data_IF_976409653824
#
_entry.id   IF_976409653824
#
_cell.length_a   1.000
_cell.length_b   1.000
_cell.length_c   1.000
_cell.angle_alpha   90.00
_cell.angle_beta   90.00
_cell.angle_gamma   90.00
#
_symmetry.space_group_name_H-M   'P 1'
#
loop_
_entity.id
_entity.type
_entity.pdbx_description
1 polymer ?
#
# COMPACT_ATOMS: atom_id res chain seq x y z
N UNK A 1 -9.42 13.48 17.83
CA UNK A 1 -9.88 12.60 16.35
C UNK A 1 -9.89 11.14 16.72
N UNK A 2 -10.70 10.53 15.94
CA UNK A 2 -10.37 9.48 15.54
C UNK A 2 -9.13 9.16 14.38
N UNK A 3 -8.42 8.08 14.61
CA UNK A 3 -7.35 7.63 13.92
C UNK A 3 -7.94 7.53 12.16
N UNK A 4 -7.29 8.67 11.33
CA UNK A 4 -8.20 8.15 9.95
C UNK A 4 -6.69 8.12 9.51
N UNK A 5 -6.70 6.21 8.99
CA UNK A 5 -5.64 5.61 7.88
C UNK A 5 -5.39 5.94 6.46
N UNK A 6 -6.05 6.84 6.03
CA UNK A 6 -5.81 7.08 4.57
C UNK A 6 -5.38 8.52 4.92
N UNK A 7 -5.82 9.40 5.71
CA UNK A 7 -5.36 10.61 5.75
C UNK A 7 -3.73 10.68 6.01
N UNK A 8 -3.38 9.42 6.67
CA UNK A 8 -1.59 9.46 7.23
C UNK A 8 -1.42 9.01 6.10
N UNK A 9 -1.74 7.89 5.45
CA UNK A 9 -1.09 7.33 4.39
C UNK A 9 -0.90 8.44 3.42
N UNK A 10 -2.21 9.03 3.14
CA UNK A 10 -2.03 10.60 1.85
C UNK A 10 -0.70 11.74 2.33
N UNK A 11 -0.41 11.85 3.64
CA UNK A 11 0.86 13.04 4.35
C UNK A 11 2.19 11.84 3.61
N UNK A 12 2.39 10.61 3.45
CA UNK A 12 3.30 9.99 3.27
C UNK A 12 3.34 9.91 1.87
N UNK A 13 2.46 9.58 0.71
CA UNK A 13 2.05 10.30 -0.46
C UNK A 13 2.61 11.02 -0.85
N UNK A 14 2.53 12.58 -0.28
CA UNK A 14 2.67 13.45 -0.54
C UNK A 14 4.80 13.93 0.00
N UNK A 15 4.82 13.15 0.80
CA UNK A 15 6.55 13.45 1.07
C UNK A 15 7.12 12.74 0.07
N UNK A 16 6.69 11.09 -0.47
CA UNK A 16 7.47 10.19 -1.51
C UNK A 16 8.52 11.81 -2.53
N UNK A 17 7.40 12.98 -3.23
CA UNK A 17 8.15 13.58 -4.48
C UNK A 17 9.41 14.00 -3.59
N UNK A 18 9.74 15.08 -2.95
CA UNK A 18 11.69 15.34 -2.68
C UNK A 18 12.02 14.16 -2.41
N UNK A 19 11.54 12.58 -2.84
CA UNK A 19 12.33 11.29 -2.47
C UNK A 19 12.57 11.00 -3.91
N UNK A 20 12.13 10.94 -4.50
CA UNK A 20 11.61 10.65 -6.17
C UNK A 20 12.67 9.76 -6.47
N UNK A 21 13.35 10.96 -6.77
CA UNK A 21 14.59 10.46 -7.80
C UNK A 21 15.73 9.42 -6.88
N UNK A 22 16.15 10.22 -5.60
CA UNK A 22 17.01 9.12 -5.17
C UNK A 22 16.18 7.50 -4.45
N UNK A 23 14.82 7.41 -4.69
CA UNK A 23 14.43 6.36 -4.22
C UNK A 23 14.24 5.67 -6.32
N UNK A 24 14.60 6.30 -6.94
CA UNK A 24 14.25 5.91 -8.14
C UNK A 24 12.95 5.10 -8.72
N UNK A 25 12.57 6.15 -8.32
CA UNK A 25 10.38 6.25 -8.35
C UNK A 25 9.72 7.27 -9.25
N UNK A 26 8.80 7.36 -10.16
CA UNK A 26 8.37 7.82 -10.68
C UNK A 26 6.69 8.05 -10.31
N UNK A 27 6.53 9.53 -10.72
CA UNK A 27 4.69 9.63 -10.22
C UNK A 27 3.98 9.65 -11.31
N UNK A 28 3.35 9.58 -12.00
CA UNK A 28 2.16 9.86 -12.99
C UNK A 28 0.97 10.24 -12.47
N UNK A 29 0.21 10.94 -13.13
CA UNK A 29 -1.67 11.28 -13.33
C UNK A 29 -1.82 10.38 -14.21
N UNK A 30 -3.14 9.62 -13.98
CA UNK A 30 -3.47 9.06 -15.14
C UNK A 30 -4.77 10.07 -15.73
N UNK A 31 -5.30 9.18 -16.74
CA UNK A 31 -6.50 9.78 -17.28
C UNK A 31 -7.86 10.43 -16.39
N UNK A 32 -8.01 9.30 -15.37
CA UNK A 32 -8.87 9.75 -14.92
C UNK A 32 -8.51 10.38 -13.63
N UNK A 33 -7.22 11.53 -13.54
CA UNK A 33 -7.16 12.12 -12.64
C UNK A 33 -6.19 11.46 -11.52
N UNK A 34 -6.35 9.94 -11.36
CA UNK A 34 -5.60 9.74 -10.24
C UNK A 34 -4.13 10.07 -9.81
N UNK A 35 -4.01 10.24 -9.08
CA UNK A 35 -2.45 10.21 -8.41
C UNK A 35 -1.80 8.75 -8.61
N UNK A 36 -0.68 8.29 -9.03
CA UNK A 36 0.10 7.30 -9.43
C UNK A 36 1.31 7.07 -9.04
N UNK A 37 2.29 6.34 -7.92
CA UNK A 37 3.02 5.85 -8.01
C UNK A 37 3.75 5.07 -8.58
N UNK A 38 5.00 4.74 -9.45
CA UNK A 38 5.87 3.54 -9.68
C UNK A 38 6.81 3.30 -8.52
N UNK A 39 6.41 2.41 -8.09
CA UNK A 39 7.59 1.37 -7.78
C UNK A 39 8.67 0.56 -7.94
N UNK A 40 8.31 0.12 -8.96
CA UNK A 40 8.70 -1.15 -9.01
C UNK A 40 8.66 -1.36 -11.26
N UNK A 41 7.33 -0.94 -11.60
CA UNK A 41 7.32 -1.26 -12.92
C UNK A 41 7.88 -0.85 -14.21
N UNK A 42 8.06 0.24 -14.09
CA UNK A 42 8.92 0.66 -15.04
C UNK A 42 10.10 1.00 -14.56
N UNK A 43 9.84 2.08 -13.10
CA UNK A 43 10.68 2.25 -12.32
C UNK A 43 11.73 1.43 -11.80
N UNK A 44 12.80 1.69 -11.46
CA UNK A 44 13.72 0.54 -10.78
C UNK A 44 13.38 0.38 -9.10
N UNK A 45 13.12 1.52 -8.42
CA UNK A 45 13.00 1.27 -7.35
C UNK A 45 13.93 1.63 -5.96
N UNK A 46 13.72 1.12 -5.07
CA UNK A 46 14.69 0.95 -3.85
C UNK A 46 14.09 -0.10 -2.73
N UNK A 47 15.21 -0.17 -1.69
CA UNK A 47 15.04 -0.66 -0.65
C UNK A 47 14.02 0.42 0.63
N UNK A 48 14.80 1.81 0.30
CA UNK A 48 14.23 2.83 0.90
C UNK A 48 12.46 3.00 0.54
N UNK A 49 11.99 2.95 -1.07
CA UNK A 49 11.00 2.85 -1.62
C UNK A 49 10.01 1.48 -0.76
N UNK A 50 10.96 0.71 -1.14
CA UNK A 50 9.99 -0.59 -0.38
C UNK A 50 9.56 -0.33 1.25
N UNK A 51 10.72 0.13 1.93
CA UNK A 51 10.41 0.78 3.52
C UNK A 51 8.91 1.76 3.60
N UNK A 52 9.29 2.76 2.79
CA UNK A 52 7.92 3.31 2.60
C UNK A 52 6.62 3.05 1.95
N UNK A 53 6.54 2.17 0.88
CA UNK A 53 5.58 1.64 0.55
C UNK A 53 4.99 0.84 1.52
N UNK A 54 5.97 -0.04 2.84
CA UNK A 54 5.37 -0.88 3.89
C UNK A 54 4.59 0.08 4.82
N UNK A 55 5.21 1.25 5.00
CA UNK A 55 4.79 2.30 5.74
C UNK A 55 3.38 2.33 5.39
N UNK A 56 2.88 2.91 4.02
CA UNK A 56 2.04 2.89 3.55
C UNK A 56 0.87 2.13 3.72
N UNK A 57 1.42 0.52 3.42
CA UNK A 57 0.28 -0.27 3.71
C UNK A 57 0.06 0.01 5.36
N UNK A 58 0.96 0.23 5.67
CA UNK A 58 0.42 -0.08 7.62
C UNK A 58 0.05 1.29 7.94
N UNK A 59 -0.36 2.36 6.85
CA UNK A 59 -1.07 3.29 6.96
C UNK A 59 -0.44 4.25 8.75
N UNK A 60 1.37 4.22 8.08
CA UNK A 60 2.01 4.88 9.07
C UNK A 60 1.13 4.40 10.82
N UNK A 61 1.03 3.41 10.85
CA UNK A 61 0.63 2.84 12.49
C UNK A 61 1.38 1.70 12.79
N UNK A 62 3.13 1.71 12.41
CA UNK A 62 3.56 0.85 12.34
C UNK A 62 5.37 1.25 12.11
N UNK A 63 6.55 0.61 12.85
CA UNK A 63 7.92 1.36 12.88
C UNK A 63 8.11 -0.55 11.83
N UNK A 64 8.67 0.46 10.70
CA UNK A 64 9.37 -0.60 9.42
C UNK A 64 10.98 -0.20 9.66
N UNK A 65 11.83 -0.94 10.05
CA UNK A 65 12.89 -1.33 9.74
C UNK A 65 13.62 -2.36 9.27
N UNK A 66 14.68 -1.59 8.62
CA UNK A 66 15.93 -2.73 7.73
C UNK A 66 16.67 -2.83 8.50
N UNK A 67 17.37 -4.50 9.09
CA UNK A 67 18.56 -4.44 9.61
C UNK A 67 19.28 -5.71 8.62
N UNK A 68 20.90 -4.94 9.02
CA UNK A 68 21.81 -5.64 8.73
C UNK A 68 21.58 -7.19 8.91
N UNK A 69 22.10 -8.88 8.74
CA UNK A 69 22.07 -10.09 9.16
C UNK A 69 22.67 -10.55 8.43
N UNK A 70 23.35 -11.53 8.83
CA UNK A 70 24.25 -12.69 8.39
C UNK A 70 23.59 -13.98 8.67
N UNK A 71 22.29 -14.61 9.02
CA UNK A 71 22.06 -15.42 9.75
C UNK A 71 20.74 -15.84 8.31
N UNK A 72 20.55 -15.16 7.57
CA UNK A 72 19.74 -14.88 6.24
C UNK A 72 20.34 -14.87 4.87
N UNK A 73 20.67 -16.13 4.29
CA UNK A 73 21.13 -16.54 3.16
C UNK A 73 20.53 -15.79 1.60
N UNK A 74 21.05 -14.80 1.33
CA UNK A 74 20.99 -14.59 -0.32
C UNK A 74 19.97 -13.16 -0.50
N UNK A 75 20.48 -12.06 1.42
CA UNK A 75 19.62 -10.81 1.37
C UNK A 75 20.60 -10.02 2.21
N UNK A 76 21.60 -10.13 3.21
CA UNK A 76 22.02 -9.97 3.93
C UNK A 76 21.40 -8.43 4.71
N UNK A 77 19.92 -8.76 4.93
CA UNK A 77 19.22 -7.76 5.57
C UNK A 77 17.90 -8.28 6.31
N UNK A 78 17.55 -7.88 7.02
CA UNK A 78 16.01 -8.77 7.97
C UNK A 78 15.17 -7.25 8.16
N UNK A 79 13.97 -7.63 8.18
CA UNK A 79 13.04 -6.47 8.36
C UNK A 79 12.05 -7.00 10.02
N UNK A 80 12.25 -5.52 10.31
CA UNK A 80 11.43 -5.74 11.65
C UNK A 80 10.46 -4.49 11.65
N UNK A 81 9.06 -5.37 11.74
CA UNK A 81 7.34 -4.59 11.75
C UNK A 81 7.04 -4.53 13.37
N UNK A 82 7.15 -3.45 13.87
CA UNK A 82 6.13 -3.65 15.74
C UNK A 82 5.16 -2.26 15.29
N UNK A 83 4.21 -2.36 15.76
CA UNK A 83 2.80 -1.77 16.09
C UNK A 83 1.84 -2.18 17.32
N UNK A 84 1.68 -1.18 17.73
CA UNK A 84 0.57 -1.44 19.18
C UNK A 84 -0.81 -1.33 18.53
N UNK A 85 -1.16 -0.99 17.20
CA UNK A 85 -2.21 -1.10 17.11
C UNK A 85 -2.41 -2.24 15.70
N UNK A 86 -2.48 -3.87 16.45
CA UNK A 86 -2.05 -4.54 15.23
C UNK A 86 -3.26 -4.81 14.06
N UNK A 87 -5.22 -4.22 14.74
CA UNK A 87 -5.88 -4.56 13.94
C UNK A 87 -6.07 -3.59 12.44
N UNK A 88 -5.70 -2.21 13.24
CA UNK A 88 -5.76 -1.73 12.19
C UNK A 88 -4.34 -1.05 10.79
N UNK A 89 -3.53 -1.17 11.36
CA UNK A 89 -2.46 -1.52 11.09
C UNK A 89 -2.30 -2.66 9.48
N UNK A 90 -2.54 -3.83 10.51
CA UNK A 90 -2.66 -5.12 9.40
C UNK A 90 -3.77 -5.18 8.82
N UNK A 91 -5.02 -5.37 9.73
CA UNK A 91 -6.09 -6.48 9.13
C UNK A 91 -7.02 -4.88 7.98
N UNK A 92 -6.87 -3.85 8.77
CA UNK A 92 -7.71 -3.05 7.92
C UNK A 92 -6.68 -2.79 7.15
N UNK A 93 -5.84 -2.09 7.18
CA UNK A 93 -4.90 -1.62 6.17
C UNK A 93 -4.11 -2.49 5.15
N UNK A 94 -2.82 -3.02 5.95
CA UNK A 94 -2.28 -3.54 5.40
C UNK A 94 -2.59 -5.13 4.15
N UNK A 95 -3.83 -5.75 4.93
CA UNK A 95 -3.89 -7.11 4.26
C UNK A 95 -4.14 -6.78 3.00
N UNK A 96 -3.74 -7.75 1.98
CA UNK A 96 -4.19 -7.52 0.82
C UNK A 96 -5.65 -8.55 0.21
N UNK A 97 -6.36 -7.88 1.01
CA UNK A 97 -8.02 -8.79 0.58
C UNK A 97 -8.84 -8.50 -0.79
N UNK A 98 -8.47 -6.85 -0.98
CA UNK A 98 -8.77 -6.71 -2.18
C UNK A 98 -8.64 -7.23 -3.44
N UNK A 99 -9.20 -8.07 -4.15
CA UNK A 99 -9.10 -8.26 -5.51
C UNK A 99 -9.95 -7.25 -6.53
N UNK A 100 -8.72 -6.72 -7.29
CA UNK A 100 -9.31 -5.67 -8.31
C UNK A 100 -8.81 -6.48 -9.79
N UNK A 101 -10.17 -6.06 -10.37
CA UNK A 101 -10.11 -6.67 -11.55
C UNK A 101 -10.77 -6.39 -12.35
N UNK A 102 -10.84 -6.01 -14.26
CA UNK A 102 -11.31 -5.36 -14.98
C UNK A 102 -10.55 -5.62 -16.76
N UNK A 103 -11.19 -6.45 -17.40
CA UNK A 103 -10.54 -7.09 -18.36
C UNK A 103 -9.46 -7.68 -18.34
N UNK A 104 -8.25 -7.45 -18.53
CA UNK A 104 -7.21 -7.76 -18.40
C UNK A 104 -6.36 -7.79 -17.15
N UNK A 105 -6.63 -6.61 -16.73
CA UNK A 105 -6.11 -6.23 -15.31
C UNK A 105 -6.35 -6.87 -14.35
N UNK A 106 -5.35 -7.48 -13.36
CA UNK A 106 -5.85 -8.06 -12.17
C UNK A 106 -4.84 -7.41 -11.24
N UNK A 107 -4.89 -7.04 -9.90
CA UNK A 107 -4.03 -7.00 -8.76
C UNK A 107 -4.75 -7.07 -7.45
N UNK A 108 -4.02 -7.25 -6.69
CA UNK A 108 -4.17 -7.62 -4.90
C UNK A 108 -3.99 -6.44 -4.40
N UNK A 109 -4.98 -5.82 -3.82
CA UNK A 109 -5.21 -4.19 -3.47
C UNK A 109 -4.93 -4.19 -1.89
N UNK A 110 -4.10 -3.96 -1.37
CA UNK A 110 -3.41 -3.34 -0.10
C UNK A 110 -3.88 -1.74 0.35
N UNK A 111 -3.85 -1.26 1.69
CA UNK A 111 -3.88 -0.17 2.40
C UNK A 111 -4.62 0.45 2.53
N UNK A 112 -5.10 1.47 2.96
CA UNK A 112 -5.92 1.92 3.63
C UNK A 112 -7.69 2.61 3.27
N UNK A 113 -7.36 2.51 2.01
CA UNK A 113 -8.52 2.17 1.24
C UNK A 113 -9.53 1.28 1.56
N UNK A 114 -9.02 0.34 1.71
CA UNK A 114 -9.70 -0.94 2.06
C UNK A 114 -10.77 -0.86 3.31
N UNK A 115 -10.48 0.28 4.32
CA UNK A 115 -11.23 0.67 5.38
C UNK A 115 -12.03 1.67 5.25
N UNK A 116 -11.97 2.41 3.75
CA UNK A 116 -12.81 3.49 3.25
C UNK A 116 -13.80 2.59 2.60
N UNK A 117 -13.20 1.70 1.71
CA UNK A 117 -14.22 0.78 0.95
C UNK A 117 -15.23 -0.03 2.26
N UNK A 118 -14.96 -0.66 3.40
CA UNK A 118 -15.24 -1.04 4.07
C UNK A 118 -16.47 -2.69 3.72
N UNK A 119 -16.15 -2.88 2.90
CA UNK A 119 -16.84 -3.99 2.03
C UNK A 119 -16.45 -5.73 2.65
N UNK A 120 -15.04 -5.81 3.39
CA UNK A 120 -14.56 -6.93 3.43
C UNK A 120 -15.37 -7.54 4.94
N UNK A 121 -15.69 -8.66 4.87
CA UNK A 121 -15.91 -9.17 5.87
C UNK A 121 -14.74 -9.37 7.39
N UNK A 122 -13.68 -9.26 6.99
CA UNK A 122 -12.33 -9.55 7.60
C UNK A 122 -12.60 -8.23 8.70
N UNK A 123 -13.06 -6.97 8.08
CA UNK A 123 -12.74 -5.58 8.85
C UNK A 123 -13.81 -5.76 10.17
N UNK A 124 -14.54 -6.54 10.15
CA UNK A 124 -15.68 -6.46 11.33
C UNK A 124 -16.66 -5.72 11.72
N UNK A 125 -17.14 -5.05 10.22
CA UNK A 125 -17.41 -3.87 9.93
C UNK A 125 -17.16 -2.37 10.25
N UNK A 126 -15.22 -2.68 10.82
CA UNK A 126 -14.54 -1.20 10.28
C UNK A 126 -14.77 -0.73 9.00
N UNK A 127 -15.04 0.62 9.35
CA UNK A 127 -15.22 1.54 8.05
C UNK A 127 -14.66 3.03 8.36
N UNK A 128 -13.99 3.60 7.58
CA UNK A 128 -13.38 4.81 7.59
C UNK A 128 -14.22 5.78 6.51
N UNK A 129 -14.37 6.86 6.99
CA UNK A 129 -14.76 8.31 6.03
C UNK A 129 -14.25 8.75 6.27
N UNK A 130 -13.46 9.28 4.93
CA UNK A 130 -12.43 9.50 4.30
C UNK A 130 -12.53 10.84 2.87
N UNK A 131 -11.90 11.75 3.39
CA UNK A 131 -11.71 12.55 1.56
C UNK A 131 -10.85 12.03 0.70
N UNK A 132 -10.02 11.23 1.17
CA UNK A 132 -9.36 10.77 0.72
C UNK A 132 -8.80 9.72 0.32
N UNK A 133 -8.33 8.45 -0.71
CA UNK A 133 -8.35 7.32 -0.64
C UNK A 133 -6.51 7.15 -0.54
N UNK A 134 -5.98 6.15 0.16
CA UNK A 134 -4.76 5.38 -0.72
C UNK A 134 -4.90 4.05 -0.43
N UNK A 135 -3.81 3.81 -1.67
CA UNK A 135 -4.14 1.93 -2.10
C UNK A 135 -2.66 1.69 -2.57
N UNK A 136 -2.40 0.49 -2.30
CA UNK A 136 -0.67 -0.02 -2.89
C UNK A 136 -1.83 -1.27 -3.68
N UNK A 137 -0.98 -1.47 -5.07
CA UNK A 137 -1.67 -2.66 -5.61
C UNK A 137 -0.12 -3.33 -5.97
N UNK A 138 -0.38 -4.79 -5.87
CA UNK A 138 0.50 -5.41 -6.53
C UNK A 138 0.40 -6.06 -7.69
N UNK A 139 1.27 -5.29 -8.59
CA UNK A 139 1.10 -5.80 -9.87
C UNK A 139 2.25 -5.31 -11.05
N UNK A 140 2.22 -5.71 -12.05
CA UNK A 140 3.08 -5.49 -13.55
C UNK A 140 2.61 -4.51 -14.09
N UNK A 141 1.42 -4.55 -14.11
CA UNK A 141 0.54 -2.87 -14.98
C UNK A 141 0.27 -1.65 -13.75
N UNK A 142 0.05 -0.70 -14.78
CA UNK A 142 -1.02 0.37 -14.06
C UNK A 142 -2.11 -0.15 -14.07
N UNK A 143 -3.16 0.44 -13.09
CA UNK A 143 -5.04 0.36 -13.04
C UNK A 143 -5.07 0.74 -14.59
N UNK A 144 -6.51 0.97 -14.78
CA UNK A 144 -6.66 0.93 -15.72
C UNK A 144 -7.65 1.94 -15.40
N UNK A 145 -8.22 3.44 -16.10
CA UNK A 145 -9.41 4.12 -15.57
C UNK A 145 -10.43 3.22 -14.85
N UNK A 146 -11.02 2.15 -15.23
CA UNK A 146 -11.73 1.60 -15.45
C UNK A 146 -11.59 0.88 -13.68
N UNK A 147 -10.56 0.63 -13.62
CA UNK A 147 -10.26 0.31 -11.97
C UNK A 147 -10.21 1.32 -11.21
N UNK A 148 -9.67 2.64 -11.18
CA UNK A 148 -9.60 3.75 -11.00
C UNK A 148 -10.73 3.97 -10.59
N UNK A 149 -11.95 4.39 -11.44
CA UNK A 149 -12.99 4.69 -10.87
C UNK A 149 -14.22 3.93 -10.07
N UNK A 150 -13.77 2.19 -10.58
CA UNK A 150 -14.42 1.57 -9.02
C UNK A 150 -13.79 1.77 -7.99
N UNK A 151 -12.74 1.67 -7.54
CA UNK A 151 -11.88 1.68 -6.24
C UNK A 151 -12.25 3.53 -5.69
N UNK A 152 -12.33 4.24 -6.16
CA UNK A 152 -12.78 5.74 -5.87
C UNK A 152 -14.18 5.65 -5.51
N UNK A 153 -15.08 5.29 -6.57
CA UNK A 153 -16.59 4.91 -6.03
C UNK A 153 -16.99 4.08 -4.77
N UNK A 154 -16.12 2.98 -4.54
CA UNK A 154 -16.41 2.24 -3.47
C UNK A 154 -15.49 2.58 -2.13
N UNK A 155 -14.69 3.77 -2.33
CA UNK A 155 -14.21 4.81 -1.38
C UNK A 155 -14.73 5.88 -1.14
N UNK A 156 -15.99 6.24 -1.47
CA UNK A 156 -16.79 7.32 -1.32
C UNK A 156 -16.04 8.53 -1.69
N UNK A 157 -14.79 8.44 -2.66
CA UNK A 157 -13.93 9.64 -2.80
C UNK A 157 -13.93 10.06 -4.98
N UNK A 158 -13.65 11.06 -4.97
CA UNK A 158 -13.12 11.80 -6.65
C UNK A 158 -11.70 10.82 -7.01
N UNK A 159 -11.78 10.69 -7.94
CA UNK A 159 -10.65 10.15 -8.30
C UNK A 159 -9.45 10.69 -8.26
N UNK A 160 -9.34 12.18 -8.81
CA UNK A 160 -8.13 12.95 -7.82
C UNK A 160 -7.74 13.41 -6.45
N UNK A 161 -8.86 12.80 -5.68
CA UNK A 161 -8.77 11.96 -4.43
C UNK A 161 -8.12 10.70 -3.85
N UNK A 162 -7.76 9.80 -4.68
CA UNK A 162 -7.50 8.52 -4.90
C UNK A 162 -5.63 8.54 -5.16
N UNK A 163 -4.84 8.29 -4.83
CA UNK A 163 -3.79 8.25 -4.62
C UNK A 163 -3.22 6.49 -4.70
N UNK A 164 -2.85 6.23 -5.37
CA UNK A 164 -2.35 5.04 -5.35
C UNK A 164 -0.73 4.40 -5.92
N UNK A 165 -0.13 3.31 -5.38
CA UNK A 165 1.27 3.27 -5.50
C UNK A 165 1.18 1.57 -6.14
N UNK A 166 1.87 1.60 -7.43
CA UNK A 166 1.92 0.17 -7.86
C UNK A 166 3.37 -0.06 -7.84
N UNK A 167 3.58 -1.78 -7.46
CA UNK A 167 5.06 -2.02 -7.59
C UNK A 167 4.78 -3.50 -7.61
N UNK A 168 5.25 -4.45 -8.57
CA UNK A 168 5.58 -5.92 -8.53
C UNK A 168 6.20 -6.53 -7.71
N UNK A 169 5.67 -8.05 -7.29
CA UNK A 169 6.34 -8.95 -5.97
C UNK A 169 8.09 -8.80 -6.53
N UNK A 170 8.32 -8.79 -8.01
CA UNK A 170 9.31 -9.37 -8.30
C UNK A 170 10.45 -7.93 -8.74
N UNK A 171 9.99 -6.80 -7.38
CA UNK A 171 11.06 -5.72 -7.19
C UNK A 171 11.38 -5.32 -6.03
N UNK A 172 12.28 -4.36 -5.92
CA UNK A 172 13.08 -4.04 -4.51
C UNK A 172 11.90 -3.30 -3.79
N UNK A 173 11.27 -2.50 -4.32
CA UNK A 173 9.59 -2.10 -3.39
C UNK A 173 8.88 -3.24 -3.15
N UNK A 174 8.69 -3.82 -4.20
CA UNK A 174 7.32 -5.10 -3.97
C UNK A 174 8.13 -6.35 -3.02
N UNK A 175 9.09 -6.72 -3.39
CA UNK A 175 9.89 -7.75 -2.48
C UNK A 175 9.69 -7.68 -0.91
N UNK A 176 10.46 -6.02 -0.52
CA UNK A 176 10.56 -5.71 1.15
C UNK A 176 8.95 -5.06 1.57
N UNK A 177 8.01 -4.91 0.95
CA UNK A 177 6.68 -4.33 1.18
C UNK A 177 6.40 -6.13 1.30
N UNK A 178 6.54 -7.32 0.63
CA UNK A 178 5.84 -8.47 0.93
C UNK A 178 6.14 -9.19 2.22
N UNK A 179 7.89 -8.80 2.63
CA UNK A 179 8.60 -9.13 3.56
C UNK A 179 7.75 -8.24 5.09
N UNK A 180 7.57 -7.15 4.82
CA UNK A 180 7.39 -6.55 6.04
C UNK A 180 5.27 -6.93 6.27
N UNK A 181 4.71 -7.82 5.75
CA UNK A 181 3.99 -8.48 6.54
C UNK A 181 3.81 -9.89 7.17
N UNK A 182 5.02 -9.91 8.13
CA UNK A 182 5.14 -10.77 9.18
C UNK A 182 4.18 -10.76 10.32
N UNK A 183 3.79 -9.68 10.68
CA UNK A 183 2.58 -9.43 11.51
C UNK A 183 1.63 -9.44 10.85
N UNK A 184 1.14 -8.97 9.78
CA UNK A 184 0.06 -9.53 9.25
C UNK A 184 -0.51 -10.83 8.67
N UNK A 185 0.36 -11.72 8.64
CA UNK A 185 -0.13 -12.81 8.17
C UNK A 185 -0.40 -13.56 9.37
N UNK A 186 0.87 -13.48 10.79
CA UNK A 186 0.40 -13.83 12.00
C UNK A 186 -0.85 -13.75 12.09
N UNK A 187 -1.64 -12.42 12.37
CA UNK A 187 -3.13 -12.21 12.57
C UNK A 187 -4.08 -12.67 11.83
N UNK A 188 -3.35 -12.69 10.40
CA UNK A 188 -4.65 -13.52 9.58
C UNK A 188 -4.92 -14.85 9.90
N UNK A 189 -3.80 -15.69 10.55
CA UNK A 189 -3.93 -17.40 10.54
C UNK A 189 -5.01 -16.95 11.73
N UNK A 190 -4.65 -16.21 12.65
CA UNK A 190 -5.57 -16.28 14.08
C UNK A 190 -7.00 -15.91 13.73
N UNK A 191 -7.55 -15.57 12.85
CA UNK A 191 -8.89 -15.29 11.92
C UNK A 191 -9.37 -16.04 11.85
#
# INVERSE_FOLDING_TARGET
>A
MPIQLNDRAWKLCNEIEARAEHWRISRQRLSSGCLCWDLGVRATGSLAAGLHLARVCLADLATVALHPTDHLPGTGWSVSVVTDDPFRACMASQYAGWKLHAGEFFAMGSGPMRAAAGSEAILGGYHEASDCAVGVLESRQFPTDEIVHDIASKCGVEPTRLCLLVAPTASQAGNLQVVARSVETALHKLH
#
